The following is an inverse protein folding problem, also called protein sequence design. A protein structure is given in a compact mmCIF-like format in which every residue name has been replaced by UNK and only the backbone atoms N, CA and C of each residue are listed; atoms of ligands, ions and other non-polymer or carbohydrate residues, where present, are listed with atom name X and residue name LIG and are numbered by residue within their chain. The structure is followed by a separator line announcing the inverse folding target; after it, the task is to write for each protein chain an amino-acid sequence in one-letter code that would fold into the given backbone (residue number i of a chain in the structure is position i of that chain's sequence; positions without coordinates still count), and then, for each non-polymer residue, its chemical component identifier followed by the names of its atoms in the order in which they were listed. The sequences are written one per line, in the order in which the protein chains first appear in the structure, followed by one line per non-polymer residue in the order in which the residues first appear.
data_IF_371945354108
#
_entry.id   IF_371945354108
#
_cell.length_a   1.000
_cell.length_b   1.000
_cell.length_c   1.000
_cell.angle_alpha   90.00
_cell.angle_beta   90.00
_cell.angle_gamma   90.00
#
_symmetry.space_group_name_H-M   'P 1'
#
loop_
_entity.id
_entity.type
_entity.pdbx_description
1 polymer ?
#
# COMPACT_ATOMS: atom_id res chain seq x y z
N UNK A 1 6.03 26.93 70.02
CA UNK A 1 5.94 26.11 69.48
C UNK A 1 6.53 25.50 67.97
N UNK A 2 6.59 24.27 67.79
CA UNK A 2 7.87 23.87 66.57
C UNK A 2 6.52 23.87 65.12
N UNK A 3 6.52 24.46 64.28
CA UNK A 3 6.14 23.96 63.03
C UNK A 3 6.84 22.92 62.14
N UNK A 4 6.02 22.02 62.16
CA UNK A 4 6.39 20.42 61.19
C UNK A 4 6.57 21.27 59.64
N UNK A 5 7.65 20.94 59.14
CA UNK A 5 7.45 21.26 57.33
C UNK A 5 7.61 19.86 56.98
N UNK A 6 6.86 19.16 56.12
CA UNK A 6 7.05 18.04 55.42
C UNK A 6 5.65 17.62 54.78
N UNK A 7 4.66 18.49 54.01
CA UNK A 7 3.61 18.24 53.14
C UNK A 7 3.46 18.92 51.78
N UNK A 8 4.30 19.80 51.29
CA UNK A 8 3.76 20.74 50.01
C UNK A 8 4.31 19.79 48.64
N UNK A 9 5.39 18.75 48.86
CA UNK A 9 6.11 18.37 47.92
C UNK A 9 5.57 16.91 47.27
N UNK A 10 5.09 16.09 48.30
CA UNK A 10 4.12 15.05 48.21
C UNK A 10 3.11 15.17 47.15
N UNK A 11 2.19 16.27 47.05
CA UNK A 11 0.84 16.38 46.44
C UNK A 11 1.76 16.64 45.07
N UNK A 12 2.83 17.78 44.85
CA UNK A 12 3.32 18.14 43.52
C UNK A 12 3.58 16.99 42.52
N UNK A 13 4.38 15.71 43.54
CA UNK A 13 4.96 14.48 42.83
C UNK A 13 3.67 13.55 42.15
N UNK A 14 2.19 13.47 43.07
CA UNK A 14 1.38 12.68 42.94
C UNK A 14 0.30 13.10 41.63
N UNK A 15 0.11 14.73 41.38
CA UNK A 15 -0.57 15.93 40.46
C UNK A 15 0.49 14.85 39.43
N UNK A 16 1.98 14.88 39.01
CA UNK A 16 2.34 14.78 38.15
C UNK A 16 2.07 13.39 37.63
N UNK A 17 2.50 12.50 38.06
CA UNK A 17 2.06 11.11 38.09
C UNK A 17 0.92 11.07 37.33
N UNK A 18 -0.25 11.31 37.76
CA UNK A 18 -1.24 11.68 37.61
C UNK A 18 -1.67 12.13 35.86
N UNK A 19 -0.38 13.38 35.74
CA UNK A 19 -0.91 13.84 34.05
C UNK A 19 0.08 12.49 33.68
N UNK A 20 0.96 12.09 33.75
CA UNK A 20 1.20 11.13 32.70
C UNK A 20 0.58 9.64 32.91
N UNK A 21 0.09 9.21 34.04
CA UNK A 21 -0.77 8.11 33.93
C UNK A 21 -1.92 8.57 33.19
N UNK A 22 -2.55 9.57 33.04
CA UNK A 22 -3.82 10.52 32.26
C UNK A 22 -3.25 10.72 30.50
N UNK A 23 -1.86 10.40 30.73
CA UNK A 23 -1.50 10.94 28.55
C UNK A 23 -0.79 9.56 28.42
N UNK A 24 -1.07 8.49 29.60
CA UNK A 24 -0.96 7.13 29.09
C UNK A 24 -2.32 6.12 29.29
N UNK A 25 -3.77 6.70 29.65
CA UNK A 25 -4.94 6.65 29.23
C UNK A 25 -5.62 7.31 28.15
N UNK A 26 -5.64 6.26 27.15
CA UNK A 26 -6.88 6.53 26.04
C UNK A 26 -6.27 7.24 25.02
N UNK A 27 -5.30 6.81 24.35
CA UNK A 27 -4.65 6.98 22.81
C UNK A 27 -5.73 5.31 22.69
N UNK A 28 -6.79 5.30 22.24
CA UNK A 28 -7.40 4.00 21.82
C UNK A 28 -6.59 3.68 21.06
N UNK A 29 -5.78 2.95 20.49
CA UNK A 29 -4.91 2.23 19.61
C UNK A 29 -5.66 1.86 18.05
N UNK A 30 -5.90 2.91 17.57
CA UNK A 30 -6.55 3.02 16.33
C UNK A 30 -6.34 1.76 15.34
N UNK A 31 -7.45 1.06 15.03
CA UNK A 31 -7.61 -0.57 14.49
C UNK A 31 -6.50 -0.16 13.27
N UNK A 32 -5.69 -1.02 12.73
CA UNK A 32 -5.00 -0.83 11.77
C UNK A 32 -5.76 -0.97 10.69
N UNK A 33 -7.05 -1.85 10.69
CA UNK A 33 -8.65 -2.27 10.17
C UNK A 33 -8.94 -0.72 9.48
N UNK A 34 -8.62 0.19 10.06
CA UNK A 34 -9.25 1.66 9.71
C UNK A 34 -8.27 2.19 8.27
N UNK A 35 -7.22 1.50 8.07
CA UNK A 35 -6.47 2.43 6.86
C UNK A 35 -6.35 1.16 5.83
N UNK A 36 -6.16 -0.26 6.47
CA UNK A 36 -5.95 -1.59 5.72
C UNK A 36 -7.02 -2.15 5.80
N UNK A 37 -7.17 -3.24 5.09
CA UNK A 37 -7.92 -4.61 4.89
C UNK A 37 -6.85 -5.27 5.32
N UNK A 38 -6.76 -5.86 6.30
CA UNK A 38 -6.16 -6.75 7.15
C UNK A 38 -7.09 -7.96 7.02
N UNK A 39 -5.77 -9.30 6.36
CA UNK A 39 -6.12 -10.56 6.24
C UNK A 39 -6.37 -11.06 7.31
N UNK A 40 -7.60 -12.06 7.68
CA UNK A 40 -7.97 -12.71 9.09
C UNK A 40 -7.61 -14.04 8.64
N UNK A 41 -7.35 -14.51 10.10
CA UNK A 41 -6.78 -16.11 9.88
C UNK A 41 -4.79 -16.27 10.56
N UNK A 42 -4.77 -17.56 10.23
CA UNK A 42 -3.32 -17.89 10.78
C UNK A 42 -2.72 -18.84 9.83
N UNK A 43 -3.36 -18.73 8.40
CA UNK A 43 -2.75 -19.37 7.52
C UNK A 43 -2.50 -18.18 6.43
N UNK A 44 -2.00 -18.86 5.13
CA UNK A 44 -2.10 -17.89 3.75
C UNK A 44 -2.13 -16.52 3.86
N UNK A 45 -1.30 -15.74 4.52
CA UNK A 45 -0.51 -14.39 5.07
C UNK A 45 -1.71 -13.56 5.80
N UNK A 46 -2.91 -14.90 6.47
CA UNK A 46 -3.45 -14.40 7.76
C UNK A 46 -2.50 -13.62 8.66
N UNK A 47 -3.07 -12.65 9.72
CA UNK A 47 -2.76 -11.68 11.08
C UNK A 47 -2.85 -12.39 12.09
N UNK A 48 -3.40 -13.20 12.64
CA UNK A 48 -4.04 -13.58 13.94
C UNK A 48 -2.89 -14.73 14.92
N UNK A 49 -2.14 -14.98 13.78
CA UNK A 49 -1.52 -15.92 14.18
C UNK A 49 -0.13 -15.25 15.44
N UNK A 50 -0.49 -15.69 16.44
CA UNK A 50 1.13 -14.98 17.23
C UNK A 50 1.12 -13.83 17.87
N UNK A 51 -0.38 -13.02 17.90
CA UNK A 51 -0.38 -11.65 17.69
C UNK A 51 0.14 -10.56 17.21
N UNK A 52 0.25 -11.01 15.69
CA UNK A 52 0.56 -9.76 14.61
C UNK A 52 -0.38 -8.99 14.38
N UNK A 53 -1.38 -9.32 14.34
CA UNK A 53 -2.92 -7.85 14.05
C UNK A 53 -2.19 -6.88 15.83
N UNK A 54 -2.12 -7.12 16.55
CA UNK A 54 -1.19 -6.57 18.11
C UNK A 54 -0.37 -5.56 17.48
N UNK A 55 0.71 -6.35 16.67
CA UNK A 55 1.78 -5.37 16.84
C UNK A 55 1.66 -4.80 15.23
N UNK A 56 1.00 -4.69 13.95
CA UNK A 56 0.05 -4.31 13.32
C UNK A 56 -0.23 -2.50 13.55
N UNK A 57 -1.56 -2.93 14.85
CA UNK A 57 -2.24 -1.79 15.09
C UNK A 57 -1.26 -0.79 15.91
N UNK A 58 -0.17 -1.60 17.04
CA UNK A 58 1.22 -0.44 17.31
C UNK A 58 1.51 0.30 15.90
N UNK A 59 2.32 -0.77 15.13
CA UNK A 59 3.29 -0.03 13.63
C UNK A 59 1.98 1.26 13.49
N UNK A 60 0.82 1.08 13.11
CA UNK A 60 -0.37 2.01 12.50
C UNK A 60 -0.21 2.93 13.71
N UNK A 61 -0.35 3.30 14.74
CA UNK A 61 -0.62 3.95 14.99
C UNK A 61 0.92 5.21 15.30
N UNK A 62 2.01 4.19 15.42
CA UNK A 62 3.43 4.96 15.66
C UNK A 62 3.78 5.36 13.74
N UNK A 63 3.12 4.86 12.70
CA UNK A 63 3.07 5.58 11.80
C UNK A 63 2.08 7.08 11.16
N UNK A 64 0.98 6.95 11.79
CA UNK A 64 -0.21 8.31 11.79
C UNK A 64 0.52 9.21 12.54
N UNK A 65 0.95 8.54 14.20
CA UNK A 65 1.98 9.98 14.69
C UNK A 65 3.29 10.41 13.98
N UNK A 66 3.84 9.34 13.37
CA UNK A 66 5.07 10.07 12.36
C UNK A 66 4.25 11.11 11.22
N UNK A 67 3.37 10.41 10.51
CA UNK A 67 2.58 11.43 9.15
C UNK A 67 2.52 12.18 9.70
N UNK A 68 1.70 12.88 10.86
CA UNK A 68 1.06 14.07 11.49
C UNK A 68 2.27 14.84 11.61
N UNK A 69 3.07 14.47 12.89
CA UNK A 69 3.88 15.09 12.81
C UNK A 69 4.90 15.50 11.68
N UNK A 70 5.59 14.74 10.97
CA UNK A 70 5.96 14.96 9.77
C UNK A 70 5.42 16.20 8.78
N UNK A 71 3.80 16.01 8.88
CA UNK A 71 3.39 16.85 8.05
C UNK A 71 3.43 18.27 8.85
N UNK A 72 2.91 18.09 10.00
CA UNK A 72 2.86 19.49 11.10
C UNK A 72 4.50 20.37 10.98
N UNK A 73 5.68 19.53 10.95
CA UNK A 73 7.02 20.09 10.64
C UNK A 73 7.36 20.55 9.28
N UNK A 74 6.88 20.18 8.61
CA UNK A 74 7.68 20.75 6.96
C UNK A 74 6.56 22.09 6.69
N UNK A 75 5.73 21.96 7.54
CA UNK A 75 4.80 23.73 7.28
C UNK A 75 6.04 24.41 7.85
N UNK A 76 6.54 23.93 8.97
CA UNK A 76 7.51 24.82 9.62
C UNK A 76 9.12 25.38 8.93
N UNK A 77 9.34 25.25 7.44
CA UNK A 77 10.47 25.07 7.04
C UNK A 77 11.02 26.11 6.64
N UNK A 78 10.17 27.54 6.55
CA UNK A 78 10.48 28.72 7.06
C UNK A 78 10.90 28.91 8.00
N UNK A 79 10.44 28.59 9.24
CA UNK A 79 10.71 29.44 10.43
C UNK A 79 12.08 28.65 11.39
N UNK A 80 11.63 26.92 11.05
CA UNK A 80 12.87 26.36 11.87
C UNK A 80 13.96 25.91 11.24
N UNK A 81 15.27 26.06 11.39
CA UNK A 81 16.62 25.29 10.83
C UNK A 81 16.61 24.10 10.95
N UNK A 82 16.04 23.48 11.69
CA UNK A 82 16.35 21.72 11.55
C UNK A 82 15.25 21.10 10.57
N UNK A 83 14.20 21.66 10.34
CA UNK A 83 13.37 20.86 9.38
C UNK A 83 13.86 21.39 7.83
N UNK A 84 14.88 22.56 7.87
CA UNK A 84 15.36 22.65 6.66
C UNK A 84 16.68 21.72 6.35
N UNK A 85 17.52 22.00 7.23
CA UNK A 85 18.76 20.35 7.86
C UNK A 85 17.89 19.41 7.08
N UNK A 86 16.88 18.94 7.78
CA UNK A 86 16.40 17.37 7.50
C UNK A 86 15.56 17.34 6.30
N UNK A 87 15.50 18.44 5.65
CA UNK A 87 14.73 18.95 4.35
C UNK A 87 16.00 18.51 3.18
N UNK A 88 17.42 19.24 3.72
CA UNK A 88 18.48 19.26 2.70
C UNK A 88 19.15 17.64 2.73
N UNK A 89 18.86 16.80 3.96
CA UNK A 89 19.28 15.29 4.10
C UNK A 89 18.36 14.35 3.54
N UNK A 90 17.40 14.24 3.39
CA UNK A 90 16.22 13.53 3.10
C UNK A 90 15.81 13.56 1.55
N UNK A 91 15.79 14.81 1.21
CA UNK A 91 15.30 15.42 0.41
C UNK A 91 16.25 16.00 -1.01
N UNK A 92 17.35 16.60 -0.72
CA UNK A 92 18.17 17.30 -1.32
C UNK A 92 18.03 18.75 -1.55
N UNK A 93 16.59 19.09 -0.49
CA UNK A 93 16.18 20.56 -0.48
C UNK A 93 17.29 21.49 -0.24
N UNK A 94 17.74 22.25 -1.04
CA UNK A 94 18.59 23.43 -1.03
C UNK A 94 18.07 24.75 -0.71
N UNK A 95 18.78 25.65 0.08
CA UNK A 95 17.94 27.03 0.16
C UNK A 95 18.74 27.84 -0.79
N UNK A 96 17.76 29.20 -0.95
CA UNK A 96 18.30 30.44 -1.81
C UNK A 96 19.63 30.90 -0.71
N UNK A 97 20.65 30.97 -1.42
CA UNK A 97 22.00 31.90 -0.55
C UNK A 97 21.73 33.03 -0.30
N UNK A 98 21.07 34.01 -0.94
CA UNK A 98 20.50 35.16 -0.73
C UNK A 98 19.10 35.51 0.30
N UNK A 99 18.13 33.98 0.42
CA UNK A 99 17.08 33.92 1.71
C UNK A 99 17.24 32.77 2.12
N UNK A 100 17.82 32.61 3.34
CA UNK A 100 18.50 31.03 3.53
C UNK A 100 16.42 30.36 4.60
N UNK A 101 15.87 30.86 4.55
CA UNK A 101 14.44 30.71 4.51
C UNK A 101 14.09 30.20 3.63
N UNK A 102 13.99 30.52 2.43
CA UNK A 102 13.23 29.67 1.13
C UNK A 102 13.57 28.82 0.47
N UNK A 103 13.06 28.05 -0.46
CA UNK A 103 13.59 26.53 -0.61
C UNK A 103 13.98 26.90 -2.16
N UNK A 104 14.94 26.67 -2.50
CA UNK A 104 15.71 26.91 -3.71
C UNK A 104 14.96 26.29 -4.96
N UNK A 105 14.41 25.17 -4.69
CA UNK A 105 12.64 25.10 -5.58
C UNK A 105 11.50 24.39 -4.31
N UNK A 106 10.93 25.69 -4.64
CA UNK A 106 9.63 25.69 -4.37
C UNK A 106 8.14 24.95 -4.69
N UNK A 107 8.50 24.00 -5.74
CA UNK A 107 7.59 23.20 -6.26
C UNK A 107 8.02 21.49 -5.56
N UNK A 108 9.37 21.91 -5.52
CA UNK A 108 10.11 20.51 -4.54
C UNK A 108 9.50 20.54 -3.41
N UNK A 109 9.23 21.64 -2.36
CA UNK A 109 8.97 21.61 -1.03
C UNK A 109 7.30 21.45 -1.15
N UNK A 110 6.67 22.26 -1.58
CA UNK A 110 4.82 22.14 -2.60
C UNK A 110 4.75 20.45 -2.44
N UNK A 111 5.91 19.43 -3.22
CA UNK A 111 5.70 18.55 -3.44
C UNK A 111 5.35 17.55 -2.40
N UNK A 112 6.50 17.59 -1.50
CA UNK A 112 6.63 16.90 -0.41
C UNK A 112 6.09 17.19 0.68
N UNK A 113 5.20 18.45 1.22
CA UNK A 113 4.05 19.02 1.64
C UNK A 113 3.30 18.13 1.41
N UNK A 114 2.97 18.20 0.28
CA UNK A 114 1.37 17.69 -0.25
C UNK A 114 1.76 16.00 -0.34
N UNK A 115 2.69 14.87 -0.12
CA UNK A 115 2.86 13.23 0.05
C UNK A 115 2.79 13.42 1.27
N UNK A 116 3.42 14.43 2.38
CA UNK A 116 3.21 14.26 3.88
C UNK A 116 1.61 14.37 4.08
N UNK A 117 1.18 15.30 3.53
CA UNK A 117 -0.44 15.46 3.92
C UNK A 117 -1.55 14.02 3.42
N UNK A 118 -0.85 13.55 2.28
CA UNK A 118 -1.51 12.13 1.60
C UNK A 118 -1.58 11.22 2.68
N UNK A 119 -0.26 11.29 3.61
CA UNK A 119 0.25 10.02 3.94
C UNK A 119 -0.24 10.28 5.41
N UNK A 120 -0.68 11.92 5.68
CA UNK A 120 -1.49 11.74 7.42
C UNK A 120 -2.50 11.53 6.98
N UNK A 121 -3.55 11.70 6.04
CA UNK A 121 -4.63 11.53 5.72
C UNK A 121 -5.22 10.03 5.22
N UNK A 122 -3.77 9.52 4.47
CA UNK A 122 -4.18 7.72 4.90
C UNK A 122 -4.40 7.27 6.16
N UNK A 123 -3.61 7.72 7.23
CA UNK A 123 -3.74 7.26 8.40
C UNK A 123 -4.80 7.83 9.77
N UNK A 124 -5.34 8.85 8.92
CA UNK A 124 -6.41 10.00 10.10
C UNK A 124 -7.72 9.34 9.37
N UNK A 125 -7.66 8.66 8.04
CA UNK A 125 -8.80 8.66 7.81
C UNK A 125 -9.91 7.54 7.94
N UNK A 126 -10.98 7.37 8.93
CA UNK A 126 -12.20 6.47 8.77
C UNK A 126 -12.74 6.28 7.71
N UNK A 127 -12.32 6.62 6.80
CA UNK A 127 -12.80 7.10 5.22
C UNK A 127 -13.34 5.59 4.29
N UNK A 128 -14.12 5.78 4.15
CA UNK A 128 -15.16 4.98 2.83
C UNK A 128 -14.03 4.79 1.53
N UNK A 129 -12.82 5.04 1.26
CA UNK A 129 -12.18 4.77 0.60
C UNK A 129 -11.55 3.31 0.61
N UNK A 130 -11.37 2.57 -0.49
CA UNK A 130 -10.78 1.63 -1.12
C UNK A 130 -9.33 1.21 -0.14
N UNK A 131 -9.60 0.44 0.75
CA UNK A 131 -8.67 0.12 1.31
C UNK A 131 -7.39 -1.20 0.69
N UNK A 132 -6.05 -0.44 1.22
CA UNK A 132 -5.46 -1.81 0.41
C UNK A 132 -5.38 -2.83 1.45
N UNK A 133 -5.53 -3.96 0.52
CA UNK A 133 -4.89 -5.29 0.98
C UNK A 133 -3.48 -5.42 2.02
N UNK A 134 -3.68 -6.01 2.95
CA UNK A 134 -2.68 -6.03 4.00
C UNK A 134 -2.46 -7.58 4.50
N UNK A 135 -1.81 -8.20 4.13
CA UNK A 135 -1.01 -9.59 4.14
C UNK A 135 0.63 -10.11 5.60
N UNK A 136 -0.01 -10.65 6.71
CA UNK A 136 0.93 -10.84 7.25
C UNK A 136 1.84 -11.87 7.01
N UNK A 137 2.19 -12.59 5.82
CA UNK A 137 3.78 -13.42 5.06
C UNK A 137 3.38 -13.51 3.95
N UNK A 138 4.58 -13.48 3.01
CA UNK A 138 3.75 -14.02 1.69
C UNK A 138 3.91 -15.65 1.11
N UNK A 139 3.25 -16.31 2.54
CA UNK A 139 2.30 -17.21 2.03
C UNK A 139 1.10 -16.86 1.56
N UNK A 140 0.16 -16.17 1.58
CA UNK A 140 -1.00 -15.54 1.03
C UNK A 140 -1.19 -16.10 -0.92
N UNK A 141 0.25 -15.97 -0.88
CA UNK A 141 0.39 -16.67 -2.30
C UNK A 141 1.31 -17.93 -2.54
N UNK A 142 0.63 -18.88 -3.15
CA UNK A 142 0.63 -20.37 -2.89
C UNK A 142 1.52 -20.57 -4.24
N UNK A 143 2.60 -21.56 -4.37
CA UNK A 143 2.91 -22.21 -5.84
C UNK A 143 1.91 -23.17 -6.19
N UNK A 144 1.69 -23.17 -7.52
CA UNK A 144 0.16 -23.95 -8.13
C UNK A 144 1.44 -25.28 -8.09
N UNK A 145 0.87 -26.72 -7.34
CA UNK A 145 1.44 -27.75 -7.76
C UNK A 145 0.73 -28.18 -9.48
N UNK A 146 2.12 -28.72 -9.87
CA UNK A 146 1.71 -29.06 -11.23
C UNK A 146 2.52 -27.85 -12.28
N UNK A 147 2.57 -27.03 -12.19
CA UNK A 147 2.72 -25.53 -12.30
C UNK A 147 1.71 -25.02 -13.76
N UNK A 148 1.97 -25.14 -14.96
CA UNK A 148 1.56 -24.42 -16.18
C UNK A 148 0.67 -25.79 -16.71
N UNK A 149 0.89 -26.99 -16.22
CA UNK A 149 0.01 -27.89 -16.52
C UNK A 149 -1.08 -28.73 -15.34
N UNK A 150 -1.10 -27.01 -14.59
CA UNK A 150 -2.28 -27.76 -13.28
C UNK A 150 -3.13 -26.89 -13.85
N UNK A 151 -4.68 -27.57 -13.60
CA UNK A 151 -6.17 -27.02 -14.14
C UNK A 151 -6.24 -25.63 -13.58
N UNK A 152 -6.56 -24.67 -14.71
CA UNK A 152 -6.46 -23.21 -14.52
C UNK A 152 -8.20 -22.96 -13.86
N UNK A 153 -8.37 -21.83 -12.73
CA UNK A 153 -9.36 -21.31 -12.21
C UNK A 153 -9.69 -20.12 -12.40
N UNK A 154 -10.73 -19.28 -12.58
CA UNK A 154 -11.05 -18.34 -13.37
C UNK A 154 -11.10 -16.77 -11.60
N UNK A 155 -11.66 -16.24 -12.13
CA UNK A 155 -11.49 -14.64 -10.81
C UNK A 155 -12.19 -15.42 -9.83
N UNK A 156 -13.32 -16.20 -9.97
CA UNK A 156 -14.36 -16.93 -8.84
C UNK A 156 -14.02 -17.72 -8.44
N UNK A 157 -12.57 -18.31 -9.10
CA UNK A 157 -12.18 -19.30 -7.96
C UNK A 157 -12.50 -21.00 -8.65
N UNK A 158 -13.88 -20.94 -10.09
CA UNK A 158 -13.84 -21.90 -10.34
C UNK A 158 -13.25 -22.91 -11.36
N UNK A 159 -12.97 -23.62 -11.51
CA UNK A 159 -12.25 -24.56 -12.84
C UNK A 159 -13.02 -23.91 -14.26
N UNK A 160 -11.57 -23.66 -14.57
CA UNK A 160 -12.12 -23.06 -16.29
C UNK A 160 -12.35 -24.69 -17.21
N UNK A 161 -13.38 -24.44 -17.73
CA UNK A 161 -13.35 -25.03 -19.14
C UNK A 161 -13.64 -24.30 -20.20
N UNK A 162 -13.26 -25.24 -21.13
CA UNK A 162 -13.55 -25.28 -22.51
C UNK A 162 -13.79 -26.03 -22.69
N UNK A 163 -15.02 -26.15 -24.33
CA UNK A 163 -15.63 -27.56 -24.75
C UNK A 163 -15.58 -28.74 -23.47
N UNK A 164 -16.04 -28.33 -22.58
CA UNK A 164 -16.67 -29.28 -21.33
C UNK A 164 -15.05 -30.36 -21.08
N UNK A 165 -13.56 -29.60 -21.35
CA UNK A 165 -12.37 -30.16 -20.67
C UNK A 165 -11.91 -28.76 -20.08
N UNK A 166 -11.18 -29.60 -18.88
CA UNK A 166 -10.33 -28.55 -18.03
C UNK A 166 -9.51 -28.10 -18.82
N UNK A 167 -9.37 -26.40 -18.48
CA UNK A 167 -8.07 -26.13 -19.15
C UNK A 167 -6.74 -26.14 -18.05
N UNK A 168 -5.69 -26.08 -18.27
CA UNK A 168 -4.44 -25.96 -17.61
C UNK A 168 -4.08 -24.63 -17.68
N UNK A 169 -3.22 -24.29 -16.90
CA UNK A 169 -2.93 -22.17 -16.55
C UNK A 169 -2.24 -22.20 -17.82
N UNK A 170 -1.58 -23.24 -18.14
CA UNK A 170 -0.35 -22.86 -19.72
C UNK A 170 -1.11 -22.88 -20.45
N UNK A 171 -2.38 -23.13 -21.06
CA UNK A 171 -3.16 -23.23 -22.02
C UNK A 171 -4.27 -21.83 -21.74
N UNK A 172 -4.45 -21.72 -20.91
CA UNK A 172 -5.44 -20.45 -20.48
C UNK A 172 -4.74 -19.17 -20.63
N UNK A 173 -3.30 -18.75 -19.85
CA UNK A 173 -2.61 -18.02 -19.50
C UNK A 173 -1.07 -17.69 -20.73
N UNK A 174 -1.11 -18.62 -21.35
CA UNK A 174 0.04 -18.16 -22.12
C UNK A 174 0.85 -17.37 -22.59
N UNK A 175 -0.05 -16.34 -22.85
CA UNK A 175 0.52 -14.94 -23.52
C UNK A 175 1.14 -14.35 -22.55
N UNK A 176 0.86 -14.89 -21.24
CA UNK A 176 1.43 -14.10 -19.84
C UNK A 176 3.01 -14.74 -19.53
N UNK A 177 2.58 -16.10 -19.40
CA UNK A 177 4.06 -16.50 -18.89
C UNK A 177 5.24 -16.73 -19.83
N UNK A 178 5.86 -16.15 -19.29
CA UNK A 178 7.64 -15.77 -19.91
C UNK A 178 8.44 -17.05 -19.47
N UNK A 179 9.04 -17.74 -20.48
CA UNK A 179 10.01 -18.56 -20.14
C UNK A 179 10.85 -18.71 -18.82
N UNK A 180 10.73 -20.41 -17.97
CA UNK A 180 11.06 -20.17 -16.93
C UNK A 180 10.55 -19.72 -15.39
N UNK A 181 9.09 -19.02 -16.18
CA UNK A 181 8.09 -18.41 -14.77
C UNK A 181 7.14 -19.75 -14.45
N UNK A 182 7.03 -20.09 -13.16
CA UNK A 182 6.02 -20.57 -12.85
C UNK A 182 4.98 -19.99 -11.84
N UNK A 183 3.12 -20.57 -11.85
CA UNK A 183 2.37 -19.99 -11.71
C UNK A 183 2.38 -19.93 -10.38
N UNK A 184 1.47 -19.26 -9.59
CA UNK A 184 1.61 -19.41 -8.13
C UNK A 184 -0.27 -18.75 -7.91
N UNK A 185 -0.56 -18.50 -6.93
CA UNK A 185 -2.47 -18.81 -6.99
C UNK A 185 -2.40 -18.04 -5.65
N UNK A 186 -3.33 -16.88 -5.49
CA UNK A 186 -3.40 -16.20 -4.50
C UNK A 186 -4.88 -16.50 -4.47
N UNK A 187 -5.33 -17.39 -3.50
CA UNK A 187 -6.63 -17.54 -3.03
C UNK A 187 -7.65 -16.58 -2.64
N UNK A 188 -6.99 -15.34 -2.13
CA UNK A 188 -7.80 -14.18 -1.64
C UNK A 188 -8.25 -12.90 -2.76
N UNK A 189 -7.21 -13.19 -3.98
CA UNK A 189 -7.12 -12.39 -4.86
C UNK A 189 -7.87 -12.97 -6.36
N UNK A 190 -8.50 -14.44 -5.93
CA UNK A 190 -8.54 -15.07 -7.15
C UNK A 190 -7.90 -15.21 -8.22
N UNK A 191 -6.43 -15.22 -8.49
CA UNK A 191 -5.78 -14.86 -9.47
C UNK A 191 -4.14 -15.59 -9.27
N UNK A 192 -4.16 -15.57 -10.37
CA UNK A 192 -2.44 -15.83 -10.80
C UNK A 192 -1.53 -14.99 -11.28
N UNK A 193 -0.13 -15.16 -10.59
CA UNK A 193 0.92 -14.30 -10.92
C UNK A 193 1.91 -15.20 -10.98
N UNK A 194 2.97 -15.16 -12.00
CA UNK A 194 4.05 -15.54 -12.57
C UNK A 194 5.40 -14.99 -12.20
N UNK A 195 5.93 -15.17 -11.92
CA UNK A 195 7.40 -15.18 -10.86
C UNK A 195 8.46 -16.71 -11.44
N UNK A 196 9.64 -16.35 -11.65
CA UNK A 196 10.75 -17.12 -12.07
C UNK A 196 10.90 -18.09 -10.61
N UNK A 197 10.70 -20.07 -10.88
CA UNK A 197 11.30 -20.82 -9.80
C UNK A 197 12.36 -20.62 -8.75
N UNK A 198 13.43 -19.76 -9.25
CA UNK A 198 14.49 -19.61 -8.12
C UNK A 198 14.80 -17.74 -8.43
N UNK A 199 14.92 -17.97 -6.96
CA UNK A 199 15.81 -16.57 -6.63
C UNK A 199 15.03 -14.84 -7.05
N UNK A 200 13.76 -14.88 -7.34
CA UNK A 200 12.80 -13.28 -7.61
C UNK A 200 11.90 -13.33 -6.68
N UNK A 201 12.23 -12.33 -5.72
CA UNK A 201 11.20 -11.89 -5.03
C UNK A 201 9.48 -11.42 -5.35
N UNK A 202 8.34 -11.83 -4.86
CA UNK A 202 6.91 -11.29 -5.27
C UNK A 202 7.05 -9.65 -5.85
N UNK A 203 7.98 -8.57 -5.08
CA UNK A 203 8.11 -7.94 -5.03
C UNK A 203 9.29 -6.86 -6.51
N UNK A 204 9.79 -8.08 -7.07
CA UNK A 204 10.68 -7.61 -8.13
C UNK A 204 9.79 -6.71 -8.61
N UNK A 205 10.82 -5.83 -9.02
CA UNK A 205 10.38 -5.08 -10.09
C UNK A 205 10.88 -5.06 -11.70
N UNK A 206 11.44 -6.29 -11.63
CA UNK A 206 12.26 -6.73 -13.10
C UNK A 206 11.31 -6.90 -13.91
N UNK A 207 11.59 -6.16 -15.20
CA UNK A 207 9.95 -6.69 -16.22
C UNK A 207 11.07 -7.61 -16.96
N UNK A 208 12.09 -8.73 -16.82
CA UNK A 208 12.39 -9.58 -17.99
C UNK A 208 12.19 -10.79 -17.30
N UNK A 209 11.93 -10.71 -15.76
CA UNK A 209 11.38 -12.17 -15.14
C UNK A 209 10.05 -12.35 -14.25
N UNK A 210 9.24 -10.53 -14.53
CA UNK A 210 7.95 -10.95 -14.12
C UNK A 210 6.62 -10.56 -15.00
N UNK A 211 5.73 -11.56 -14.73
CA UNK A 211 4.16 -11.79 -15.37
C UNK A 211 3.88 -10.44 -15.84
N UNK A 212 2.94 -9.80 -16.54
CA UNK A 212 1.81 -8.84 -16.26
C UNK A 212 0.95 -9.75 -15.07
N UNK A 213 1.16 -8.65 -14.53
CA UNK A 213 0.04 -8.80 -13.02
C UNK A 213 -1.32 -7.56 -13.33
N UNK A 214 -1.28 -6.81 -13.92
CA UNK A 214 -2.43 -5.86 -13.98
C UNK A 214 -3.68 -6.25 -14.61
N UNK A 215 -4.01 -7.58 -15.70
CA UNK A 215 -4.98 -8.22 -16.41
C UNK A 215 -5.24 -9.33 -15.92
N UNK A 216 -4.82 -10.01 -15.02
CA UNK A 216 -5.53 -11.60 -14.79
C UNK A 216 -6.87 -11.45 -13.92
N UNK A 217 -7.75 -10.37 -13.97
CA UNK A 217 -8.65 -10.00 -13.60
C UNK A 217 -9.38 -9.84 -14.25
N UNK A 218 -9.20 -10.63 -15.49
CA UNK A 218 -10.33 -10.04 -17.14
C UNK A 218 -11.18 -11.69 -17.70
N UNK A 219 -10.68 -13.00 -16.62
CA UNK A 219 -11.37 -13.86 -17.82
C UNK A 219 -12.70 -14.13 -17.76
N UNK A 220 -13.70 -14.06 -18.31
CA UNK A 220 -15.16 -13.96 -17.86
C UNK A 220 -15.45 -14.71 -19.13
N UNK A 221 -15.42 -15.85 -19.39
CA UNK A 221 -15.98 -16.72 -20.30
C UNK A 221 -17.31 -16.56 -21.25
N UNK A 222 -18.13 -15.87 -20.70
CA UNK A 222 -19.44 -14.89 -21.23
C UNK A 222 -19.70 -13.83 -21.41
N UNK A 223 -18.90 -13.44 -22.50
CA UNK A 223 -19.49 -12.49 -23.42
C UNK A 223 -19.42 -13.00 -24.66
N UNK A 224 -20.75 -14.07 -25.02
CA UNK A 224 -21.44 -14.15 -26.17
C UNK A 224 -22.45 -13.10 -26.44
N UNK A 225 -21.65 -11.97 -27.34
CA UNK A 225 -22.58 -11.07 -27.59
C UNK A 225 -22.78 -11.59 -29.41
N UNK A 226 -23.96 -12.47 -29.07
CA UNK A 226 -24.54 -12.41 -30.30
C UNK A 226 -25.30 -11.45 -30.00
N UNK A 227 -25.13 -10.21 -30.34
CA UNK A 227 -26.45 -9.27 -30.44
C UNK A 227 -25.85 -8.13 -31.96
N UNK A 228 -26.34 -8.70 -32.80
CA UNK A 228 -25.62 -7.79 -34.14
C UNK A 228 -25.89 -6.45 -33.85
N UNK A 229 -25.66 -5.73 -34.77
CA UNK A 229 -25.37 -4.51 -35.50
C UNK A 229 -24.69 -3.27 -34.74
N UNK A 230 -23.22 -3.11 -35.34
CA UNK A 230 -22.74 -1.84 -35.30
C UNK A 230 -22.62 -1.91 -36.62
N UNK A 231 -23.28 -0.54 -37.37
CA UNK A 231 -22.64 -0.28 -38.37
C UNK A 231 -21.64 0.79 -37.87
N UNK A 232 -20.57 0.69 -39.08
CA UNK A 232 -19.93 1.87 -39.04
C UNK A 232 -19.78 2.67 -39.37
N UNK A 233 -20.01 4.21 -38.74
CA UNK A 233 -20.07 5.22 -38.76
C UNK A 233 -18.67 5.77 -39.30
N UNK A 234 -18.15 6.45 -40.54
CA UNK A 234 -17.15 6.83 -41.04
C UNK A 234 -16.90 8.25 -40.80
N UNK A 235 -15.61 8.25 -40.74
CA UNK A 235 -14.90 9.92 -41.23
C UNK A 235 -14.94 10.92 -40.39
N UNK A 236 -13.93 11.48 -39.84
CA UNK A 236 -12.96 12.15 -40.54
C UNK A 236 -11.52 12.05 -39.96
N UNK A 237 -10.67 12.34 -40.97
CA UNK A 237 -8.89 12.48 -41.11
C UNK A 237 -8.86 13.78 -40.19
N UNK A 238 -8.16 14.18 -39.64
CA UNK A 238 -7.27 15.16 -39.13
C UNK A 238 -6.20 15.65 -40.01
N UNK A 239 -6.53 16.64 -41.22
CA UNK A 239 -6.09 17.27 -42.16
C UNK A 239 -4.45 17.79 -41.31
N UNK A 240 -3.24 17.34 -41.84
CA UNK A 240 -1.92 17.68 -41.31
C UNK A 240 -1.90 18.97 -42.44
N UNK A 241 -1.31 20.49 -41.80
CA UNK A 241 -0.55 21.46 -42.82
C UNK A 241 0.65 21.17 -43.28
N UNK A 242 0.94 20.94 -44.09
CA UNK A 242 2.15 20.97 -45.30
C UNK A 242 2.18 22.42 -46.06
N UNK A 243 2.99 23.29 -46.28
CA UNK A 243 4.52 23.87 -45.77
C UNK A 243 4.77 24.95 -45.73
N UNK A 244 5.89 24.87 -45.69
CA UNK A 244 6.76 26.59 -46.19
C UNK A 244 5.95 27.50 -46.61
#
# INVERSE_FOLDING_TARGET
MRLSPSLPLFVSFYLLLLSFIGALAADQAVSADDAWHIKGGSTDGGCDIKGRKAIINKWNDESRDLAAHAYTAILQYSSDIFIRKACLTFFGLTTIKSNPTAPQNAKTLAKITRELEKLKDLFESNSERPKAGLFCSSQWLKLVSGGTDAVAYDFTGKQIFIDGKPQTVGEVYDEFIKPGQVPFWSEDLKGYDFSPAKNDDFCSKNPDTKGYTEDLNGYSPDSDDDDDDYEPVGGREPSVPSQI
#
